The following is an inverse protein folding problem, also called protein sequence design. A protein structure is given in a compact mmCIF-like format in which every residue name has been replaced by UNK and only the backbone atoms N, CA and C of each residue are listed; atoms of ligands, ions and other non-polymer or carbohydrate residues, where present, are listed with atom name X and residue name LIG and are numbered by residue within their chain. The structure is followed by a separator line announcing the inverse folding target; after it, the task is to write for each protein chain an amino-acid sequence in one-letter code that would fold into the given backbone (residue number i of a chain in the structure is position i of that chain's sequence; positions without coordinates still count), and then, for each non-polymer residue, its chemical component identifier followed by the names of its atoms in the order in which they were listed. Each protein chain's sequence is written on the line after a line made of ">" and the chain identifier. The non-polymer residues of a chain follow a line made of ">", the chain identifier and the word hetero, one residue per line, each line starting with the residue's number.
data_IF_867037218429
#
_entry.id   IF_867037218429
#
_cell.length_a   1.000
_cell.length_b   1.000
_cell.length_c   1.000
_cell.angle_alpha   90.00
_cell.angle_beta   90.00
_cell.angle_gamma   90.00
#
_symmetry.space_group_name_H-M   'P 1'
#
loop_
_entity.id
_entity.type
_entity.pdbx_description
1 polymer ?
#
# COMPACT_ATOMS: atom_id res chain seq x y z
N UNK A 1 -10.92 22.62 -17.43
CA UNK A 1 -11.91 21.50 -16.10
C UNK A 1 -11.35 20.09 -16.86
N UNK A 2 -11.22 19.92 -18.20
CA UNK A 2 -10.73 18.49 -18.37
C UNK A 2 -9.41 17.77 -18.10
N UNK A 3 -8.53 18.21 -18.33
CA UNK A 3 -7.26 18.36 -18.30
C UNK A 3 -7.15 18.45 -16.82
N UNK A 4 -7.65 19.20 -15.69
CA UNK A 4 -7.62 18.77 -14.16
C UNK A 4 -8.11 17.32 -13.85
N UNK A 5 -9.23 17.06 -14.19
CA UNK A 5 -10.09 15.79 -14.00
C UNK A 5 -9.30 14.63 -14.81
N UNK A 6 -8.57 14.79 -15.93
CA UNK A 6 -7.77 13.78 -16.19
C UNK A 6 -6.56 13.67 -15.15
N UNK A 7 -5.56 14.86 -14.74
CA UNK A 7 -5.01 14.49 -14.04
C UNK A 7 -4.72 13.44 -12.79
N UNK A 8 -6.39 14.33 -12.06
CA UNK A 8 -6.80 13.48 -11.04
C UNK A 8 -7.56 12.25 -10.91
N UNK A 9 -7.81 11.89 -12.37
CA UNK A 9 -7.64 10.26 -12.70
C UNK A 9 -6.67 9.73 -12.41
N UNK A 10 -5.67 10.39 -13.35
CA UNK A 10 -4.49 9.25 -14.12
C UNK A 10 -4.02 9.28 -12.19
N UNK A 11 -3.55 10.56 -11.50
CA UNK A 11 -2.44 10.22 -10.42
C UNK A 11 -3.54 9.77 -9.46
N UNK A 12 -5.34 8.96 -9.31
CA UNK A 12 -5.56 7.96 -7.93
C UNK A 12 -5.22 7.13 -9.02
N UNK A 13 -5.50 6.25 -10.38
CA UNK A 13 -4.98 5.11 -10.76
C UNK A 13 -3.55 4.96 -10.02
N UNK A 14 -2.30 5.64 -10.90
CA UNK A 14 -1.39 5.54 -10.14
C UNK A 14 -1.23 5.29 -8.76
N UNK A 15 -1.84 5.91 -7.79
CA UNK A 15 -1.70 5.43 -6.24
C UNK A 15 -2.09 3.70 -6.06
N UNK A 16 -3.55 3.58 -6.73
CA UNK A 16 -3.48 2.02 -6.98
C UNK A 16 -2.73 1.45 -7.53
N UNK A 17 -2.40 1.29 -8.45
CA UNK A 17 -1.16 0.36 -9.29
C UNK A 17 -0.44 0.43 -7.97
N UNK A 18 0.35 1.78 -7.64
CA UNK A 18 1.51 1.54 -6.76
C UNK A 18 0.89 0.08 -5.47
N UNK A 19 -0.06 1.07 -4.60
CA UNK A 19 -0.80 0.04 -3.71
C UNK A 19 -0.85 -1.83 -4.49
N UNK A 20 -1.33 -1.71 -5.53
CA UNK A 20 -1.74 -3.19 -5.60
C UNK A 20 0.04 -3.74 -6.27
N UNK A 21 1.11 -2.96 -6.37
CA UNK A 21 2.51 -3.94 -6.45
C UNK A 21 3.00 -3.98 -5.22
N UNK A 22 2.51 -3.05 -4.30
CA UNK A 22 3.57 -2.94 -2.95
C UNK A 22 2.86 -4.38 -2.53
N UNK A 23 1.56 -4.63 -2.83
CA UNK A 23 0.73 -5.64 -1.63
C UNK A 23 0.79 -6.89 -2.17
N UNK A 24 1.17 -6.97 -3.59
CA UNK A 24 1.26 -8.07 -4.13
C UNK A 24 3.11 -8.92 -4.49
N UNK A 25 3.75 -7.87 -4.92
CA UNK A 25 4.72 -8.35 -5.40
C UNK A 25 6.04 -8.89 -4.29
N UNK A 26 6.89 -9.75 -4.57
CA UNK A 26 7.49 -10.05 -3.39
C UNK A 26 8.93 -9.37 -3.45
N UNK A 27 9.01 -8.19 -2.99
CA UNK A 27 10.32 -7.32 -2.26
C UNK A 27 10.17 -6.34 -2.28
N UNK A 28 9.32 -6.54 -0.76
CA UNK A 28 9.60 -6.10 0.63
C UNK A 28 11.18 -5.49 1.26
N UNK A 29 11.37 -6.32 1.50
CA UNK A 29 12.96 -7.14 1.43
C UNK A 29 13.76 -8.29 0.70
N UNK A 30 14.74 -7.73 0.41
CA UNK A 30 15.92 -8.67 -0.73
C UNK A 30 16.91 -8.81 -0.21
N UNK A 31 17.61 -10.00 -0.59
CA UNK A 31 19.51 -10.42 -0.39
C UNK A 31 20.00 -10.94 -2.06
N UNK A 32 20.53 -11.32 -2.02
CA UNK A 32 21.39 -12.01 -2.98
C UNK A 32 20.88 -13.35 -3.60
N UNK A 33 20.46 -14.26 -2.41
CA UNK A 33 19.83 -15.67 -2.49
C UNK A 33 18.16 -15.65 -2.08
N UNK A 34 17.44 -14.41 -1.75
CA UNK A 34 15.93 -14.78 -1.03
C UNK A 34 15.67 -13.48 -1.49
N UNK A 35 14.86 -13.17 -1.87
CA UNK A 35 13.23 -12.30 -1.14
C UNK A 35 12.30 -12.61 -0.07
N UNK A 36 11.35 -11.40 -0.12
CA UNK A 36 10.20 -11.48 1.22
C UNK A 36 9.00 -10.53 0.75
N UNK A 37 7.92 -10.86 0.83
CA UNK A 37 6.66 -9.97 0.76
C UNK A 37 6.26 -9.95 2.17
N UNK A 38 5.21 -9.40 1.80
CA UNK A 38 4.33 -9.42 3.52
C UNK A 38 3.63 -10.75 3.16
N UNK A 39 3.77 -12.21 2.75
CA UNK A 39 2.53 -12.80 2.26
C UNK A 39 3.67 -14.17 2.31
N UNK A 40 4.64 -14.36 1.56
CA UNK A 40 5.93 -15.04 1.30
C UNK A 40 7.44 -14.57 1.32
N UNK A 41 8.25 -16.00 1.84
CA UNK A 41 9.73 -15.73 1.55
C UNK A 41 9.56 -17.06 0.13
N UNK A 42 11.04 -16.54 -0.49
CA UNK A 42 11.75 -16.98 -1.26
C UNK A 42 12.76 -17.34 -1.69
N UNK A 43 13.34 -18.32 -1.83
CA UNK A 43 14.72 -18.81 -1.97
C UNK A 43 15.60 -18.27 -3.55
N UNK A 44 15.98 -17.81 -3.74
CA UNK A 44 15.93 -17.64 -5.14
C UNK A 44 17.07 -18.94 -5.99
N UNK A 45 18.53 -19.47 -5.04
CA UNK A 45 18.81 -20.38 -5.64
C UNK A 45 17.97 -21.61 -5.94
N UNK A 46 16.90 -22.33 -5.03
CA UNK A 46 16.36 -23.40 -5.15
C UNK A 46 14.68 -23.09 -5.69
N UNK A 47 14.91 -22.22 -5.91
CA UNK A 47 13.20 -21.52 -6.67
C UNK A 47 11.94 -22.02 -5.42
N UNK A 48 12.23 -21.92 -4.06
CA UNK A 48 11.44 -22.50 -2.97
C UNK A 48 10.88 -21.59 -2.58
N UNK A 49 9.47 -21.45 -2.51
CA UNK A 49 8.48 -20.32 -1.83
C UNK A 49 8.09 -21.04 -0.74
N UNK A 50 7.62 -20.62 0.33
CA UNK A 50 7.25 -20.58 1.70
C UNK A 50 6.06 -19.47 2.26
N UNK A 51 5.08 -19.89 2.09
CA UNK A 51 3.93 -18.90 3.20
C UNK A 51 4.56 -18.25 4.59
N UNK A 52 4.62 -17.34 4.68
CA UNK A 52 4.53 -16.78 6.43
C UNK A 52 3.04 -17.12 6.92
N UNK A 53 3.18 -18.08 7.58
CA UNK A 53 1.94 -18.71 8.73
C UNK A 53 2.27 -18.15 10.24
N UNK A 54 1.43 -18.50 10.59
CA UNK A 54 1.13 -18.73 12.08
C UNK A 54 2.22 -19.12 13.19
N UNK A 55 2.94 -19.95 12.38
CA UNK A 55 4.34 -20.93 13.34
C UNK A 55 5.27 -19.31 13.29
N UNK A 56 5.61 -18.47 12.13
CA UNK A 56 6.56 -17.23 12.38
C UNK A 56 6.26 -16.27 13.71
N UNK A 57 6.95 -16.30 14.42
CA UNK A 57 6.90 -15.81 15.95
C UNK A 57 5.90 -14.10 15.75
N UNK A 58 6.70 -13.57 14.83
CA UNK A 58 6.15 -11.89 14.41
C UNK A 58 4.93 -12.36 13.79
N UNK A 59 4.39 -13.14 13.61
CA UNK A 59 3.36 -13.49 12.54
C UNK A 59 2.17 -12.41 13.04
N UNK A 60 1.84 -12.02 13.92
CA UNK A 60 1.06 -10.96 14.56
C UNK A 60 1.02 -9.68 13.37
N UNK A 61 2.68 -9.47 14.18
CA UNK A 61 2.93 -7.76 13.39
C UNK A 61 2.85 -7.98 11.91
N UNK A 62 3.34 -8.89 11.00
CA UNK A 62 2.97 -9.32 9.59
C UNK A 62 1.49 -9.34 9.48
N UNK A 63 0.95 -10.02 10.06
CA UNK A 63 -0.53 -10.13 9.74
C UNK A 63 -1.71 -8.62 9.93
N UNK A 64 -1.16 -7.86 10.85
CA UNK A 64 -1.46 -6.65 10.64
C UNK A 64 -1.39 -5.62 9.67
N UNK A 65 0.58 -5.46 8.83
CA UNK A 65 0.49 -5.03 7.73
C UNK A 65 -0.38 -6.09 6.44
N UNK A 66 -0.31 -7.26 6.45
CA UNK A 66 -0.86 -7.67 5.06
C UNK A 66 -2.98 -7.19 5.71
N UNK A 67 -3.22 -7.36 6.40
CA UNK A 67 -4.53 -6.42 6.81
C UNK A 67 -4.58 -5.11 6.31
N UNK A 68 -3.90 -4.30 7.08
CA UNK A 68 -3.58 -2.76 6.55
C UNK A 68 -2.99 -2.27 5.21
N UNK A 69 -2.63 -3.34 4.30
CA UNK A 69 -2.29 -3.55 2.94
C UNK A 69 -3.16 -3.37 1.71
N UNK A 70 -3.95 -4.64 2.58
CA UNK A 70 -5.54 -5.06 1.62
C UNK A 70 -6.49 -4.07 2.12
N UNK A 71 -6.87 -3.36 3.24
CA UNK A 71 -7.75 -2.61 3.46
C UNK A 71 -7.26 -0.70 3.20
N UNK A 72 -6.06 -0.87 2.56
CA UNK A 72 -5.43 0.76 2.02
C UNK A 72 -5.91 0.57 0.26
N UNK A 73 -5.74 -0.88 -0.02
CA UNK A 73 -5.76 -0.76 -1.78
C UNK A 73 -7.79 -0.86 -1.84
N UNK A 74 -8.54 -1.34 -1.02
CA UNK A 74 -9.83 -1.45 -0.70
C UNK A 74 -10.29 -0.17 -0.84
N UNK A 75 -10.28 0.73 0.02
CA UNK A 75 -10.51 1.69 0.08
C UNK A 75 -9.80 2.76 -0.87
N UNK A 76 -8.62 2.89 -1.38
CA UNK A 76 -8.25 3.70 -2.53
C UNK A 76 -9.10 3.06 -3.49
N UNK A 77 -9.79 1.47 -3.64
CA UNK A 77 -10.17 1.20 -4.95
C UNK A 77 -11.96 2.00 -4.41
N UNK A 78 -12.59 2.08 -3.64
CA UNK A 78 -13.93 2.51 -3.44
C UNK A 78 -13.99 4.40 -3.33
N UNK A 79 -12.88 5.07 -3.14
CA UNK A 79 -12.58 6.40 -3.31
C UNK A 79 -12.61 6.60 -4.53
N UNK A 80 -12.40 5.65 -5.07
CA UNK A 80 -12.18 5.67 -7.31
C UNK A 80 -13.39 5.66 -7.64
N UNK A 81 -14.43 4.51 -6.92
CA UNK A 81 -15.56 4.60 -7.51
C UNK A 81 -16.68 5.74 -7.21
N UNK A 82 -16.18 6.21 -5.45
CA UNK A 82 -17.31 7.22 -4.86
C UNK A 82 -16.92 8.76 -5.53
N UNK A 83 -15.46 9.15 -6.02
CA UNK A 83 -14.94 9.85 -6.88
C UNK A 83 -16.11 10.10 -7.95
N UNK A 84 -15.75 9.14 -9.14
CA UNK A 84 -16.62 8.99 -10.38
C UNK A 84 -18.08 9.05 -9.91
N UNK A 85 -18.95 8.45 -8.95
CA UNK A 85 -20.24 8.78 -8.34
C UNK A 85 -20.71 10.11 -8.10
N UNK A 86 -19.34 10.89 -7.47
CA UNK A 86 -19.61 12.03 -6.79
C UNK A 86 -19.44 13.26 -8.43
N UNK A 87 -18.33 13.09 -9.32
CA UNK A 87 -19.10 13.69 -10.72
C UNK A 87 -20.13 13.88 -11.63
N UNK A 88 -20.88 12.61 -10.99
CA UNK A 88 -22.22 12.93 -11.56
C UNK A 88 -23.25 13.29 -11.11
N UNK A 89 -23.41 12.99 -9.43
CA UNK A 89 -24.70 13.48 -8.74
C UNK A 89 -24.37 14.41 -7.67
N UNK A 90 -23.12 15.23 -7.49
CA UNK A 90 -22.90 15.94 -6.79
C UNK A 90 -23.15 17.47 -7.20
N UNK A 91 -23.89 18.52 -6.41
CA UNK A 91 -24.01 19.76 -7.02
C UNK A 91 -22.94 20.70 -7.61
N UNK A 92 -23.25 21.73 -8.19
CA UNK A 92 -22.12 22.57 -8.42
C UNK A 92 -21.66 23.48 -7.15
N UNK A 93 -20.60 23.72 -7.09
CA UNK A 93 -20.11 23.90 -5.71
C UNK A 93 -19.63 23.46 -4.66
N UNK A 94 -20.32 22.18 -4.42
CA UNK A 94 -19.95 21.27 -3.30
C UNK A 94 -18.71 20.14 -3.76
N UNK A 95 -18.10 20.11 -2.56
CA UNK A 95 -16.47 19.34 -2.54
C UNK A 95 -16.97 17.80 -2.42
N UNK A 96 -15.52 17.01 -2.74
CA UNK A 96 -15.69 15.74 -3.15
C UNK A 96 -15.16 15.38 -1.34
N UNK A 97 -15.77 15.59 -0.25
CA UNK A 97 -15.51 15.13 0.93
C UNK A 97 -15.53 13.58 1.43
N UNK A 98 -16.15 12.88 0.61
CA UNK A 98 -16.96 12.01 1.25
C UNK A 98 -15.62 11.22 0.11
N UNK A 99 -15.05 11.08 -1.34
CA UNK A 99 -14.14 10.60 -1.63
C UNK A 99 -12.87 10.84 -0.90
N UNK A 100 -12.72 12.04 -0.50
CA UNK A 100 -11.08 12.78 0.70
C UNK A 100 -11.41 11.72 1.69
N UNK A 101 -12.57 11.66 2.13
CA UNK A 101 -12.01 10.71 3.71
C UNK A 101 -11.81 9.40 3.47
N UNK A 102 -12.40 8.72 2.09
CA UNK A 102 -12.18 7.34 2.25
C UNK A 102 -10.77 7.11 1.30
N UNK A 103 -10.37 8.42 0.92
CA UNK A 103 -9.08 8.06 0.26
C UNK A 103 -7.75 8.65 1.15
N UNK A 104 -8.47 9.17 2.53
CA UNK A 104 -7.37 9.29 3.99
C UNK A 104 -7.46 8.45 4.57
N UNK A 105 -8.49 7.90 4.63
CA UNK A 105 -8.31 6.05 5.11
C UNK A 105 -7.49 5.12 4.43
N UNK A 106 -7.44 4.88 3.28
CA UNK A 106 -5.92 3.99 2.42
C UNK A 106 -5.21 4.78 2.82
N UNK A 107 -4.97 6.18 2.98
CA UNK A 107 -3.67 6.47 3.37
C UNK A 107 -3.06 6.25 4.62
N UNK A 108 -3.73 6.46 5.83
CA UNK A 108 -3.85 5.79 6.99
C UNK A 108 -3.60 4.26 7.12
N UNK A 109 -3.80 3.32 6.41
CA UNK A 109 -3.67 2.02 6.16
C UNK A 109 -2.34 2.18 5.81
N UNK A 110 -1.89 2.41 4.53
CA UNK A 110 -0.82 2.43 3.75
C UNK A 110 0.29 2.85 5.25
N UNK A 111 -0.05 3.55 5.50
CA UNK A 111 1.06 4.90 6.47
C UNK A 111 1.37 3.34 7.73
N UNK A 112 0.26 3.13 8.04
CA UNK A 112 0.32 1.61 9.39
C UNK A 112 1.32 0.99 9.03
N UNK A 113 0.99 0.31 8.10
CA UNK A 113 1.27 -1.40 7.46
C UNK A 113 3.11 -0.76 6.94
N UNK A 114 3.52 0.22 6.73
CA UNK A 114 4.78 1.16 6.22
C UNK A 114 5.81 0.80 7.37
N UNK A 115 4.71 1.78 8.32
CA UNK A 115 5.28 2.10 9.73
C UNK A 115 6.02 0.74 10.87
N UNK A 116 4.80 -0.23 10.41
CA UNK A 116 4.94 -1.21 11.57
C UNK A 116 6.51 -2.22 10.91
N UNK A 117 5.67 -2.29 9.47
CA UNK A 117 7.11 -3.08 9.21
C UNK A 117 9.01 -2.17 9.24
N UNK A 118 8.79 -1.19 9.33
CA UNK A 118 9.91 -0.31 9.60
C UNK A 118 10.09 -0.60 11.15
N UNK A 119 9.49 -0.42 12.13
CA UNK A 119 9.65 -0.71 13.54
C UNK A 119 10.12 -2.43 13.57
N UNK A 120 9.54 -3.06 12.84
CA UNK A 120 9.66 -4.60 13.53
C UNK A 120 10.69 -5.68 12.53
N UNK A 121 11.52 -4.61 11.54
CA UNK A 121 12.42 -5.46 10.55
C UNK A 121 13.62 -6.04 10.93
N UNK A 122 14.20 -5.47 12.49
CA UNK A 122 14.38 -6.40 13.09
C UNK A 122 14.58 -7.70 13.25
N UNK A 123 13.34 -7.53 13.93
CA UNK A 123 12.75 -9.24 14.81
C UNK A 123 11.90 -10.07 13.46
N UNK A 124 11.66 -9.14 12.61
CA UNK A 124 11.19 -9.97 10.95
C UNK A 124 12.38 -10.47 10.23
N UNK A 125 13.18 -9.83 10.39
CA UNK A 125 14.49 -10.30 9.55
C UNK A 125 15.73 -10.94 10.08
N UNK A 126 16.03 -11.21 11.17
CA UNK A 126 17.46 -11.68 12.31
C UNK A 126 16.76 -12.89 12.60
N UNK A 127 15.31 -13.10 12.52
CA UNK A 127 14.73 -14.75 13.39
C UNK A 127 15.77 -15.94 12.78
N UNK A 128 16.13 -16.95 13.85
CA UNK A 128 16.96 -18.17 13.68
C UNK A 128 15.73 -19.03 12.90
N UNK A 129 14.27 -18.50 12.66
CA UNK A 129 13.38 -19.80 12.69
C UNK A 129 13.32 -19.42 10.85
N UNK A 130 13.99 -18.99 10.02
CA UNK A 130 13.62 -19.07 8.69
C UNK A 130 14.80 -20.40 7.99
N UNK A 131 14.61 -20.69 7.08
CA UNK A 131 14.36 -21.65 6.41
C UNK A 131 16.15 -21.61 5.95
N UNK A 132 16.24 -20.48 5.57
CA UNK A 132 17.47 -19.52 5.48
C UNK A 132 18.08 -18.22 5.35
N UNK A 133 19.36 -17.66 5.59
CA UNK A 133 19.78 -16.66 6.48
C UNK A 133 19.10 -15.34 5.58
N UNK A 134 18.09 -14.40 6.07
CA UNK A 134 17.80 -13.43 6.00
C UNK A 134 18.10 -11.98 6.23
N UNK A 135 18.87 -12.61 7.15
CA UNK A 135 20.05 -10.68 8.32
C UNK A 135 19.93 -9.78 7.36
N UNK A 136 20.94 -10.30 6.45
CA UNK A 136 21.58 -9.43 5.21
C UNK A 136 20.46 -8.76 4.27
N UNK A 137 19.66 -8.61 4.45
CA UNK A 137 18.68 -8.06 3.27
C UNK A 137 18.98 -6.55 3.37
N UNK A 138 17.49 -6.17 2.42
CA UNK A 138 17.48 -4.78 2.50
C UNK A 138 16.34 -4.56 1.81
N UNK A 139 15.67 -3.11 2.21
CA UNK A 139 14.46 -2.77 1.64
C UNK A 139 14.41 -3.03 0.28
N UNK A 140 13.56 -3.73 -0.26
CA UNK A 140 13.10 -3.81 -1.53
C UNK A 140 12.27 -3.19 -2.17
N UNK A 141 11.97 -3.21 -3.45
CA UNK A 141 11.14 -1.43 -3.99
C UNK A 141 9.74 -1.74 -3.99
N UNK A 142 8.95 -2.89 -3.63
CA UNK A 142 7.58 -3.01 -3.21
C UNK A 142 7.47 -2.16 -1.65
N UNK A 143 8.77 -2.27 -0.95
CA UNK A 143 8.40 -1.59 -0.05
C UNK A 143 8.61 0.12 -0.01
N UNK A 144 9.25 0.49 -0.88
CA UNK A 144 9.80 1.62 -1.35
C UNK A 144 8.40 2.53 -2.78
N UNK A 145 7.66 1.44 -2.62
CA UNK A 145 6.51 1.76 -3.51
C UNK A 145 5.31 2.08 -2.13
N UNK A 146 5.40 1.11 -1.19
CA UNK A 146 4.18 1.49 -0.20
C UNK A 146 4.59 3.12 0.65
N UNK A 147 5.44 3.50 0.65
CA UNK A 147 6.01 4.87 1.08
C UNK A 147 5.59 6.07 -0.14
N UNK A 148 5.66 5.48 -1.05
CA UNK A 148 5.31 6.50 -2.35
C UNK A 148 3.62 6.47 -2.43
N UNK A 149 3.03 5.20 -2.08
CA UNK A 149 1.85 5.20 -2.43
C UNK A 149 1.22 6.08 -1.18
N UNK A 150 1.63 5.96 0.01
CA UNK A 150 1.37 6.67 1.56
C UNK A 150 1.65 8.22 0.53
N UNK A 151 2.47 8.41 0.25
CA UNK A 151 2.65 10.05 -0.09
C UNK A 151 1.33 10.60 -1.13
N UNK A 152 1.01 9.54 -2.10
CA UNK A 152 0.10 9.81 -3.29
C UNK A 152 -1.28 10.06 -2.72
N UNK A 153 -1.63 8.79 -1.81
CA UNK A 153 -2.80 8.70 -1.22
C UNK A 153 -2.87 10.06 -0.05
N UNK A 154 -2.40 10.83 0.29
CA UNK A 154 -2.18 11.74 1.38
C UNK A 154 -2.36 12.63 0.69
N UNK A 155 -1.35 13.30 -0.55
CA UNK A 155 -1.81 14.32 -1.57
C UNK A 155 -3.42 14.11 -2.61
N UNK A 156 -3.75 13.01 -2.93
CA UNK A 156 -4.99 13.09 -3.61
C UNK A 156 -6.01 12.92 -2.26
N UNK A 157 -5.98 12.64 -1.00
CA UNK A 157 -7.03 12.71 -0.12
C UNK A 157 -7.00 14.00 0.76
N UNK A 158 -6.33 15.04 0.52
CA UNK A 158 -6.34 16.68 0.47
C UNK A 158 -6.67 17.09 -0.45
N UNK A 159 -6.40 16.91 -2.01
CA UNK A 159 -7.11 17.37 -3.03
C UNK A 159 -8.56 17.21 -3.18
N UNK A 160 -9.07 16.06 -2.79
CA UNK A 160 -10.34 15.46 -2.89
C UNK A 160 -11.02 16.84 -1.90
N UNK A 161 -10.33 17.01 -0.76
CA UNK A 161 -11.03 18.03 0.34
C UNK A 161 -11.30 19.56 -0.20
N UNK A 162 -10.19 19.93 -1.12
CA UNK A 162 -10.15 21.23 -1.56
C UNK A 162 -10.78 21.42 -2.78
N UNK A 163 -11.10 20.58 -3.38
CA UNK A 163 -11.73 20.48 -4.76
C UNK A 163 -13.17 20.68 -4.91
N UNK A 164 -13.69 21.75 -5.58
CA UNK A 164 -14.96 21.79 -5.85
C UNK A 164 -15.72 21.91 -7.11
N UNK A 165 -16.38 20.75 -7.09
CA UNK A 165 -17.49 20.91 -8.84
C UNK A 165 -17.64 22.13 -9.40
N UNK A 166 -16.87 22.71 -10.49
CA UNK A 166 -17.23 23.73 -10.92
C UNK A 166 -18.41 23.67 -11.35
N UNK A 167 -18.85 24.92 -11.78
CA UNK A 167 -20.67 25.35 -12.77
C UNK A 167 -20.07 24.93 -13.96
#
# INVERSE_FOLDING_TARGET
>A
MLILLAFIIVFHITSAALLFISTIDNAWWVGDNFSTDVWRMCATNTSTCTAITDQFREYQSIQAVQAAMILSTIFCCVAFLIFILQLFRLKQGERFVLTSIIQLLSCLCVMIAASIYTDRHEELHKSNEYSFEVSEGRYGYSFVLAWIAFAFTLISGVMYLVLRKRK
#
